data_IF_599273798105
#
_entry.id   IF_599273798105
#
_cell.length_a   1.000
_cell.length_b   1.000
_cell.length_c   1.000
_cell.angle_alpha   90.00
_cell.angle_beta   90.00
_cell.angle_gamma   90.00
#
_symmetry.space_group_name_H-M   'P 1'
#
loop_
_entity.id
_entity.type
_entity.pdbx_description
1 polymer ?
#
# COMPACT_ATOMS: atom_id res chain seq x y z
N UNK A 1 6.71 11.20 -11.54
CA UNK A 1 5.54 10.11 -11.94
C UNK A 1 5.79 8.75 -11.96
N UNK A 2 6.86 8.32 -12.80
CA UNK A 2 7.08 6.83 -12.78
C UNK A 2 7.36 5.69 -11.88
N UNK A 3 7.60 6.40 -10.27
CA UNK A 3 7.92 5.37 -9.46
C UNK A 3 6.33 5.12 -8.69
N UNK A 4 5.39 6.42 -8.92
CA UNK A 4 3.82 5.93 -8.58
C UNK A 4 3.40 4.93 -9.19
N UNK A 5 3.85 5.17 -11.02
CA UNK A 5 2.76 4.39 -11.63
C UNK A 5 4.10 3.02 -11.65
N UNK A 6 4.86 2.58 -11.38
CA UNK A 6 6.17 1.40 -10.80
C UNK A 6 4.99 0.68 -9.05
N UNK A 7 4.61 1.58 -8.52
CA UNK A 7 3.78 1.69 -7.51
C UNK A 7 2.23 0.83 -7.64
N UNK A 8 1.77 2.04 -8.29
CA UNK A 8 -0.07 1.18 -8.82
C UNK A 8 0.44 -0.16 -9.47
N UNK A 9 1.20 -0.01 -9.99
CA UNK A 9 1.24 -1.39 -11.16
C UNK A 9 1.12 -3.06 -10.01
N UNK A 10 2.46 -2.79 -8.96
CA UNK A 10 3.03 -3.50 -8.12
C UNK A 10 1.64 -3.68 -7.34
N UNK A 11 0.56 -3.13 -6.96
CA UNK A 11 -0.70 -2.82 -5.73
C UNK A 11 -1.52 -3.75 -6.83
N UNK A 12 -1.60 -3.15 -7.95
CA UNK A 12 -2.51 -3.90 -9.19
C UNK A 12 -2.17 -5.98 -9.00
N UNK A 13 -0.91 -5.72 -9.01
CA UNK A 13 -0.61 -7.41 -8.82
C UNK A 13 -0.97 -8.32 -7.79
N UNK A 14 -0.68 -7.45 -6.07
CA UNK A 14 -0.73 -7.62 -5.38
C UNK A 14 -2.73 -7.92 -5.10
N UNK A 15 -3.09 -7.08 -5.96
CA UNK A 15 -4.62 -7.19 -5.63
C UNK A 15 -5.43 -8.80 -5.92
N UNK A 16 -4.74 -9.38 -7.06
CA UNK A 16 -5.02 -10.50 -7.60
C UNK A 16 -4.60 -11.59 -6.55
N UNK A 17 -3.84 -11.87 -5.39
CA UNK A 17 -3.25 -12.78 -4.69
C UNK A 17 -4.34 -13.67 -4.20
N UNK A 18 -4.01 -15.16 -4.23
CA UNK A 18 -5.06 -15.73 -3.69
C UNK A 18 -3.73 -16.54 -2.43
N UNK A 19 -4.55 -17.39 -1.32
CA UNK A 19 -4.03 -18.27 -0.47
C UNK A 19 -2.93 -19.10 -0.60
N UNK A 20 -3.13 -19.73 -1.77
CA UNK A 20 -2.31 -20.50 -2.69
C UNK A 20 -0.99 -19.50 -3.17
N UNK A 21 -1.12 -18.83 -2.80
CA UNK A 21 0.27 -17.99 -3.97
C UNK A 21 1.65 -18.08 -3.21
N UNK A 22 2.41 -18.73 -4.61
CA UNK A 22 4.16 -18.56 -4.51
C UNK A 22 4.93 -17.61 -3.59
N UNK A 23 5.68 -17.88 -2.67
CA UNK A 23 6.60 -16.89 -2.09
C UNK A 23 7.34 -16.18 -3.00
N UNK A 24 7.74 -16.30 -3.92
CA UNK A 24 8.21 -16.09 -5.15
C UNK A 24 7.79 -14.85 -5.81
N UNK A 25 6.28 -14.93 -5.95
CA UNK A 25 5.60 -14.16 -6.66
C UNK A 25 5.11 -12.74 -5.52
N UNK A 26 5.26 -13.10 -3.63
CA UNK A 26 5.12 -11.63 -3.36
C UNK A 26 6.81 -11.55 -3.54
N UNK A 27 7.92 -12.39 -3.18
CA UNK A 27 9.24 -11.10 -3.22
C UNK A 27 9.42 -10.33 -4.70
N UNK A 28 8.88 -10.95 -5.43
CA UNK A 28 9.17 -10.19 -6.78
C UNK A 28 7.85 -8.72 -6.80
N UNK A 29 6.77 -8.93 -6.28
CA UNK A 29 5.93 -7.75 -5.98
C UNK A 29 6.81 -6.77 -5.37
N UNK A 30 6.91 -7.48 -3.95
CA UNK A 30 7.72 -6.22 -2.60
C UNK A 30 8.85 -5.83 -3.45
N UNK A 31 9.64 -6.64 -4.14
CA UNK A 31 11.03 -5.86 -4.77
C UNK A 31 10.37 -4.71 -5.89
N UNK A 32 9.08 -4.83 -6.62
CA UNK A 32 8.86 -4.04 -7.45
C UNK A 32 8.73 -2.75 -6.95
N UNK A 33 7.65 -3.41 -5.98
CA UNK A 33 6.70 -1.61 -5.12
C UNK A 33 8.26 -1.25 -4.26
N UNK A 34 9.03 -1.99 -3.53
CA UNK A 34 10.69 -0.98 -3.17
C UNK A 34 10.80 -0.51 -3.98
N UNK A 35 11.19 -0.83 -5.74
CA UNK A 35 12.25 0.42 -6.38
C UNK A 35 11.28 1.46 -6.71
N UNK A 36 10.03 1.27 -6.55
CA UNK A 36 9.37 2.10 -6.88
C UNK A 36 9.09 3.26 -5.95
N UNK A 37 8.74 2.76 -4.45
CA UNK A 37 9.09 3.73 -3.16
C UNK A 37 10.38 4.87 -3.73
N UNK A 38 10.92 3.81 -3.74
CA UNK A 38 12.60 4.66 -4.20
C UNK A 38 12.64 5.69 -5.08
N UNK A 39 12.07 5.45 -6.36
CA UNK A 39 11.86 6.58 -7.42
C UNK A 39 11.10 7.55 -7.58
N UNK A 40 10.14 7.44 -6.12
CA UNK A 40 9.06 8.16 -5.42
C UNK A 40 10.06 9.32 -4.57
N UNK A 41 10.72 8.57 -3.45
CA UNK A 41 11.21 9.57 -2.48
C UNK A 41 12.25 10.60 -3.20
N UNK A 42 13.43 10.08 -3.90
CA UNK A 42 14.96 10.56 -3.70
C UNK A 42 14.03 12.05 -4.72
N UNK A 43 13.41 11.84 -5.47
CA UNK A 43 12.72 13.28 -6.09
C UNK A 43 12.03 14.41 -5.73
N UNK A 44 11.24 13.87 -4.51
CA UNK A 44 10.80 14.39 -3.31
C UNK A 44 11.12 15.06 -2.68
N UNK A 45 12.45 14.49 -1.67
CA UNK A 45 13.52 15.03 -1.52
C UNK A 45 14.14 16.18 -2.08
N UNK A 46 14.10 15.76 -2.91
CA UNK A 46 15.02 16.78 -4.05
C UNK A 46 14.11 18.46 -3.99
N UNK A 47 13.34 17.58 -4.73
CA UNK A 47 12.18 19.15 -4.73
C UNK A 47 12.08 19.83 -3.70
N UNK A 48 11.62 19.12 -2.57
CA UNK A 48 11.45 19.99 -1.19
C UNK A 48 12.15 20.83 -0.82
N UNK A 49 13.42 20.35 -0.83
CA UNK A 49 14.99 21.35 -0.54
C UNK A 49 15.87 22.07 -1.43
N UNK A 50 15.33 21.96 -3.04
CA UNK A 50 16.07 22.53 -4.23
C UNK A 50 15.33 24.27 -4.12
N UNK A 51 14.50 24.65 -3.30
CA UNK A 51 14.23 25.89 -2.82
C UNK A 51 14.27 26.54 -2.03
N UNK A 52 14.86 25.76 -0.93
CA UNK A 52 15.45 26.17 0.16
C UNK A 52 17.16 26.68 0.36
N UNK A 53 17.40 27.41 1.14
CA UNK A 53 18.71 28.23 1.44
C UNK A 53 19.46 27.18 2.47
N UNK A 54 20.77 27.18 2.21
CA UNK A 54 21.27 26.45 2.50
C UNK A 54 21.30 25.98 3.60
N UNK A 55 21.43 27.62 4.77
CA UNK A 55 21.18 27.47 6.25
C UNK A 55 20.30 27.09 7.11
N UNK A 56 19.04 27.05 5.80
CA UNK A 56 17.16 26.86 6.82
C UNK A 56 17.17 24.77 6.11
N UNK A 57 17.77 24.39 5.78
CA UNK A 57 17.66 22.81 5.33
C UNK A 57 17.59 21.92 6.65
N UNK A 58 18.10 22.38 7.24
CA UNK A 58 18.38 21.43 8.59
C UNK A 58 16.99 21.58 9.04
N UNK A 59 16.42 22.68 9.23
CA UNK A 59 15.37 22.82 10.40
C UNK A 59 14.01 22.52 9.65
N UNK A 60 13.95 22.64 8.06
CA UNK A 60 13.26 22.55 7.01
C UNK A 60 13.27 20.82 7.27
N UNK A 61 14.44 19.95 7.29
CA UNK A 61 14.12 18.25 7.45
C UNK A 61 13.91 18.33 8.53
N UNK A 62 13.90 18.67 9.82
CA UNK A 62 12.71 18.61 10.68
C UNK A 62 11.53 18.54 10.50
N UNK A 63 10.88 19.90 10.30
CA UNK A 63 9.80 19.82 9.59
C UNK A 63 8.86 19.43 8.83
N UNK A 64 9.58 18.53 8.02
CA UNK A 64 9.58 17.44 6.47
C UNK A 64 8.87 16.14 6.99
N UNK A 65 10.08 16.04 8.34
CA UNK A 65 9.99 14.53 8.99
C UNK A 65 8.53 14.31 10.02
N UNK A 66 8.48 15.51 10.56
CA UNK A 66 7.36 15.63 11.43
C UNK A 66 6.20 15.69 10.73
N UNK A 67 5.85 16.56 9.23
CA UNK A 67 4.73 16.34 8.46
C UNK A 67 4.60 14.89 7.82
N UNK A 68 5.77 14.28 7.20
CA UNK A 68 5.66 12.77 6.64
C UNK A 68 5.37 11.60 7.74
N UNK A 69 5.62 11.89 9.21
CA UNK A 69 5.40 10.79 10.06
C UNK A 69 3.97 10.96 10.57
N UNK A 70 3.44 12.26 11.04
CA UNK A 70 2.23 12.51 11.07
C UNK A 70 1.09 12.11 9.80
N UNK A 71 1.34 12.33 8.69
CA UNK A 71 0.80 11.68 7.30
C UNK A 71 1.19 10.33 7.51
N UNK A 72 2.33 9.78 7.96
CA UNK A 72 2.30 8.00 7.90
C UNK A 72 1.20 7.67 8.60
N UNK A 73 1.74 8.07 10.02
CA UNK A 73 0.44 7.48 11.21
C UNK A 73 -1.61 7.31 10.50
N UNK A 74 -1.28 8.68 10.22
CA UNK A 74 -2.91 8.95 9.92
C UNK A 74 -2.79 7.96 8.76
N UNK A 75 -2.42 7.84 7.65
CA UNK A 75 -2.16 6.46 6.26
C UNK A 75 -2.76 5.48 7.07
N UNK A 76 -1.37 4.67 8.08
CA UNK A 76 -1.57 3.68 8.92
C UNK A 76 -3.02 3.23 9.14
N UNK A 77 -3.66 4.23 10.28
CA UNK A 77 -4.54 4.03 10.82
C UNK A 77 -5.50 3.75 10.28
N UNK A 78 -6.22 5.17 9.16
CA UNK A 78 -6.69 4.12 7.71
C UNK A 78 -6.87 3.14 6.97
N UNK A 79 -5.60 2.59 6.91
CA UNK A 79 -5.63 1.42 6.69
C UNK A 79 -6.14 0.27 7.11
N UNK A 80 -5.63 0.42 8.38
CA UNK A 80 -5.97 -0.54 8.96
C UNK A 80 -7.15 -0.78 9.82
N UNK A 81 -7.96 0.15 9.69
CA UNK A 81 -9.26 0.43 10.40
C UNK A 81 -10.21 -0.49 9.22
N UNK A 82 -10.26 0.22 7.82
CA UNK A 82 -10.74 -0.13 6.75
C UNK A 82 -10.30 -2.13 6.53
N UNK A 83 -9.27 -2.17 6.82
CA UNK A 83 -9.00 -3.92 6.76
C UNK A 83 -9.51 -4.75 7.48
N UNK A 84 -9.70 -3.97 9.30
CA UNK A 84 -10.17 -4.73 9.92
C UNK A 84 -11.40 -4.88 9.82
N UNK A 85 -12.35 -3.83 9.61
CA UNK A 85 -13.67 -3.43 8.88
C UNK A 85 -14.20 -4.79 8.35
N UNK A 86 -13.68 -4.18 6.91
CA UNK A 86 -13.76 -5.88 6.01
C UNK A 86 -13.60 -6.94 5.87
N UNK A 87 -12.48 -7.12 6.79
CA UNK A 87 -12.43 -8.50 7.77
C UNK A 87 -13.24 -9.15 7.88
N UNK A 88 -13.82 -8.59 9.12
CA UNK A 88 -15.49 -8.89 9.91
C UNK A 88 -16.41 -8.95 8.97
N UNK A 89 -16.43 -8.09 7.95
CA UNK A 89 -17.78 -7.93 7.34
C UNK A 89 -18.14 -9.26 6.25
N UNK A 90 -16.36 -9.23 5.40
CA UNK A 90 -16.20 -10.76 4.51
C UNK A 90 -16.44 -11.93 5.58
N UNK A 91 -15.73 -11.84 6.86
CA UNK A 91 -15.89 -12.97 7.85
C UNK A 91 -17.32 -13.44 7.88
N UNK A 92 -18.60 -12.70 7.95
CA UNK A 92 -19.89 -12.58 8.73
C UNK A 92 -20.62 -12.59 7.10
N UNK A 93 -20.39 -12.84 6.38
CA UNK A 93 -20.48 -12.66 4.52
C UNK A 93 -20.51 -14.35 4.45
N UNK A 94 -19.26 -14.67 4.58
CA UNK A 94 -18.53 -16.66 4.66
C UNK A 94 -19.05 -17.07 5.47
N UNK A 95 -18.94 -16.76 7.08
CA UNK A 95 -19.76 -17.67 7.97
C UNK A 95 -21.44 -17.81 7.61
N UNK A 96 -22.38 -16.90 7.02
CA UNK A 96 -23.74 -17.10 6.77
C UNK A 96 -23.78 -18.13 5.33
N UNK A 97 -22.54 -18.49 4.62
CA UNK A 97 -22.72 -19.41 3.42
C UNK A 97 -22.64 -20.78 4.57
N UNK A 98 -21.67 -20.60 5.30
CA UNK A 98 -21.64 -22.48 6.08
C UNK A 98 -22.85 -22.04 6.96
N UNK A 99 -23.55 -23.17 6.17
CA UNK A 99 -25.05 -23.67 6.78
C UNK A 99 -25.10 -25.29 6.65
N UNK A 100 -25.39 -25.99 7.51
CA UNK A 100 -25.51 -27.48 7.48
C UNK A 100 -27.03 -27.66 6.20
N UNK A 101 -27.26 -27.34 5.70
CA UNK A 101 -28.32 -26.90 4.56
C UNK A 101 -27.46 -27.03 3.20
N UNK A 102 -26.20 -26.58 3.65
CA UNK A 102 -25.73 -25.77 2.54
C UNK A 102 -25.10 -27.08 1.55
N UNK A 103 -26.37 -27.57 -0.01
CA UNK A 103 -25.73 -28.99 -0.99
C UNK A 103 -24.19 -29.03 -0.76
N UNK A 104 -23.17 -28.30 -0.76
CA UNK A 104 -21.83 -28.26 -1.21
C UNK A 104 -21.52 -28.95 -0.02
N UNK A 105 -21.47 -28.71 1.21
CA UNK A 105 -21.17 -29.17 2.39
C UNK A 105 -21.94 -30.26 2.54
N UNK A 106 -23.18 -30.34 2.36
CA UNK A 106 -23.82 -31.93 2.55
C UNK A 106 -22.64 -33.61 1.52
N UNK A 107 -22.77 -32.52 0.00
CA UNK A 107 -21.89 -33.52 -0.50
C UNK A 107 -20.20 -33.64 0.05
N UNK A 108 -19.30 -32.78 1.00
CA UNK A 108 -18.26 -32.75 1.15
C UNK A 108 -18.27 -33.65 2.29
N UNK A 109 -19.45 -33.63 3.33
CA UNK A 109 -19.24 -34.33 4.61
C UNK A 109 -19.28 -35.78 4.38
N UNK A 110 -20.16 -36.49 3.11
CA UNK A 110 -20.03 -37.93 3.08
C UNK A 110 -18.74 -38.44 2.84
N UNK A 111 -17.67 -37.71 2.19
CA UNK A 111 -16.18 -38.00 1.75
C UNK A 111 -15.15 -37.86 2.93
N UNK A 112 -15.48 -36.58 4.16
CA UNK A 112 -14.59 -36.36 4.61
C UNK A 112 -14.93 -36.03 6.26
N UNK A 113 -14.02 -36.10 7.17
CA UNK A 113 -13.26 -36.13 8.14
C UNK A 113 -14.04 -34.67 9.16
N UNK A 114 -14.64 -34.02 8.80
CA UNK A 114 -14.71 -33.09 9.26
C UNK A 114 -16.93 -32.95 9.93
N UNK A 115 -16.80 -33.16 11.25
CA UNK A 115 -17.45 -33.36 11.63
C UNK A 115 -18.26 -31.74 12.37
N UNK A 116 -19.05 -31.26 11.83
CA UNK A 116 -19.82 -29.81 12.53
C UNK A 116 -20.43 -30.48 14.18
N UNK A 117 -20.65 -31.57 14.60
CA UNK A 117 -20.58 -31.33 16.12
C UNK A 117 -19.37 -31.50 16.88
N UNK A 118 -18.21 -31.79 16.40
CA UNK A 118 -17.20 -31.18 17.28
C UNK A 118 -16.49 -30.18 17.19
N UNK A 119 -16.20 -29.46 18.25
CA UNK A 119 -16.03 -28.03 18.52
C UNK A 119 -14.26 -28.07 18.03
N UNK A 120 -13.51 -29.09 17.86
CA UNK A 120 -12.31 -28.72 17.06
C UNK A 120 -12.47 -28.48 15.29
N UNK A 121 -13.59 -29.18 14.91
CA UNK A 121 -13.32 -28.95 13.60
C UNK A 121 -14.00 -27.71 13.54
N UNK A 122 -15.26 -27.36 14.24
CA UNK A 122 -15.78 -25.77 14.46
C UNK A 122 -14.80 -24.74 14.39
N UNK A 123 -13.70 -25.02 15.17
CA UNK A 123 -12.85 -23.73 15.09
C UNK A 123 -11.63 -23.93 14.18
N UNK A 124 -11.02 -25.22 13.90
CA UNK A 124 -10.79 -25.29 12.18
C UNK A 124 -11.61 -24.42 11.10
N UNK A 125 -12.51 -24.92 10.78
CA UNK A 125 -13.22 -24.40 9.80
C UNK A 125 -13.54 -22.81 10.21
N UNK A 126 -13.61 -22.06 11.18
CA UNK A 126 -13.54 -20.50 11.88
C UNK A 126 -12.47 -20.37 11.34
N UNK A 127 -11.48 -20.55 11.77
CA UNK A 127 -9.94 -20.21 11.26
C UNK A 127 -9.78 -20.12 9.68
N UNK A 128 -10.60 -20.84 8.79
CA UNK A 128 -10.45 -21.08 7.33
C UNK A 128 -10.68 -19.99 6.85
N UNK A 129 -12.07 -19.75 7.20
CA UNK A 129 -13.12 -18.57 7.31
C UNK A 129 -12.38 -16.95 7.45
N UNK A 130 -11.99 -17.23 8.54
CA UNK A 130 -11.14 -16.05 8.75
C UNK A 130 -9.82 -16.19 7.96
N UNK A 131 -9.23 -17.01 7.52
CA UNK A 131 -8.18 -16.74 6.41
C UNK A 131 -8.39 -16.21 5.31
N UNK A 132 -9.60 -16.90 4.59
CA UNK A 132 -10.14 -16.29 3.43
C UNK A 132 -10.50 -14.88 3.46
N UNK A 133 -11.51 -14.37 4.36
CA UNK A 133 -11.99 -13.14 4.84
C UNK A 133 -10.52 -12.34 4.80
N UNK A 134 -9.74 -12.46 5.54
CA UNK A 134 -8.93 -11.52 5.56
C UNK A 134 -7.99 -11.65 4.05
N UNK A 135 -8.03 -12.78 3.25
CA UNK A 135 -7.18 -12.40 1.72
C UNK A 135 -7.95 -11.61 1.18
N UNK A 136 -9.43 -11.37 1.20
CA UNK A 136 -9.95 -10.64 0.42
C UNK A 136 -10.25 -9.18 0.59
N UNK A 137 -9.83 -9.05 2.07
CA UNK A 137 -9.79 -7.64 2.61
C UNK A 137 -8.20 -7.31 2.40
N UNK A 138 -7.39 -8.16 2.47
CA UNK A 138 -6.09 -7.33 2.26
C UNK A 138 -6.21 -7.26 0.24
N UNK A 139 -6.81 -8.11 -0.28
CA UNK A 139 -6.99 -7.43 -1.89
C UNK A 139 -7.87 -6.36 -2.01
N UNK A 140 -8.75 -6.13 -1.14
CA UNK A 140 -9.62 -4.91 -1.75
C UNK A 140 -8.85 -3.73 -0.77
N UNK A 141 -7.43 -3.59 0.13
CA UNK A 141 -7.10 -2.95 0.62
C UNK A 141 -5.79 -2.33 -0.35
N UNK A 142 -5.24 -3.24 -0.89
CA UNK A 142 -4.49 -3.09 -2.08
C UNK A 142 -4.56 -2.04 -3.07
N UNK A 143 -6.32 -2.65 -3.78
CA UNK A 143 -7.07 -1.68 -4.53
C UNK A 143 -6.88 0.09 -4.40
N UNK A 144 -7.80 0.25 -2.95
CA UNK A 144 -7.42 1.09 -2.41
C UNK A 144 -6.14 2.01 -2.52
N UNK A 145 -5.61 1.31 -2.19
CA UNK A 145 -3.93 1.78 -2.44
C UNK A 145 -3.12 2.15 -3.86
N UNK A 146 -3.81 1.15 -4.41
CA UNK A 146 -3.55 1.52 -5.87
C UNK A 146 -4.56 3.03 -6.65
N UNK A 147 -5.51 2.25 -6.03
CA UNK A 147 -6.74 3.66 -6.19
C UNK A 147 -5.66 5.16 -6.09
N UNK A 148 -4.95 5.02 -4.66
CA UNK A 148 -4.36 6.33 -4.14
C UNK A 148 -3.22 6.61 -4.42
N UNK A 149 -2.85 5.88 -5.23
CA UNK A 149 -1.37 6.33 -6.33
C UNK A 149 -1.55 6.80 -7.47
N UNK A 150 -2.56 6.33 -7.92
CA UNK A 150 -3.54 6.95 -9.25
C UNK A 150 -3.75 8.35 -9.22
N UNK A 151 -4.53 8.65 -8.37
CA UNK A 151 -5.16 10.12 -7.18
C UNK A 151 -3.74 10.76 -7.75
N UNK A 152 -2.90 10.30 -6.69
CA UNK A 152 -1.50 10.82 -6.66
C UNK A 152 -0.76 11.39 -7.77
N UNK A 153 -0.73 10.73 -9.07
CA UNK A 153 -0.08 10.89 -10.18
C UNK A 153 0.03 12.18 -10.83
N UNK A 154 -1.84 12.73 -11.10
CA UNK A 154 -2.85 14.04 -11.50
C UNK A 154 -1.54 15.24 -10.86
N UNK A 155 -1.38 14.90 -9.25
CA UNK A 155 -1.24 15.83 -8.62
C UNK A 155 0.03 15.81 -8.29
N UNK A 156 0.53 15.22 -8.92
CA UNK A 156 2.66 15.57 -9.01
C UNK A 156 2.88 16.24 -9.87
N UNK A 157 1.64 16.32 -11.46
CA UNK A 157 1.58 17.18 -12.62
C UNK A 157 1.26 17.98 -12.06
N UNK A 158 0.38 18.56 -11.54
CA UNK A 158 0.10 20.15 -10.74
C UNK A 158 1.47 20.87 -10.11
N UNK A 159 2.35 20.18 -9.80
CA UNK A 159 3.37 21.29 -8.97
C UNK A 159 4.20 21.11 -10.28
N UNK A 160 4.11 22.68 -10.11
CA UNK A 160 5.25 23.48 -10.99
C UNK A 160 6.66 22.99 -10.60
N UNK A 161 7.19 22.91 -11.93
CA UNK A 161 8.56 22.34 -11.87
C UNK A 161 9.05 23.64 -11.74
N UNK A 162 10.23 23.14 -10.26
CA UNK A 162 11.28 24.37 -9.90
C UNK A 162 11.83 25.01 -11.17
N UNK A 163 12.02 26.42 -11.36
CA UNK A 163 12.75 27.08 -12.55
C UNK A 163 14.11 26.90 -11.37
N UNK A 164 14.50 26.20 -12.46
CA UNK A 164 16.64 26.13 -12.03
C UNK A 164 16.68 27.70 -12.00
N UNK A 165 16.91 28.44 -11.22
CA UNK A 165 17.11 29.67 -11.39
C UNK A 165 18.80 29.74 -12.14
N UNK A 166 18.52 30.39 -13.55
CA UNK A 166 20.11 30.35 -14.50
C UNK A 166 21.35 30.39 -13.26
N UNK A 167 22.09 29.94 -12.98
CA UNK A 167 23.60 29.58 -12.48
C UNK A 167 24.62 30.84 -13.11
N UNK A 168 23.78 31.45 -14.18
CA UNK A 168 24.89 32.43 -15.13
C UNK A 168 24.94 33.97 -13.75
N UNK A 169 24.37 34.06 -13.00
CA UNK A 169 24.34 35.15 -12.21
C UNK A 169 25.90 35.21 -11.04
N UNK A 170 25.79 34.21 -10.61
CA UNK A 170 26.77 33.59 -10.05
C UNK A 170 28.44 33.65 -10.93
N UNK A 171 28.41 33.67 -12.15
CA UNK A 171 29.71 33.72 -12.68
C UNK A 171 30.04 34.65 -13.28
N UNK A 172 28.79 35.59 -13.28
CA UNK A 172 29.67 37.49 -13.70
C UNK A 172 29.85 38.21 -12.19
N UNK A 173 29.66 37.33 -10.96
CA UNK A 173 30.04 38.36 -9.50
C UNK A 173 31.43 37.75 -9.64
N UNK A 174 32.15 36.74 -10.53
CA UNK A 174 33.75 35.99 -9.98
C UNK A 174 34.41 36.84 -10.86
N UNK A 175 33.65 37.31 -12.11
CA UNK A 175 34.54 37.78 -13.70
C UNK A 175 34.61 39.49 -13.15
N UNK A 176 34.04 40.19 -11.99
CA UNK A 176 33.75 41.19 -11.70
C UNK A 176 35.21 41.62 -10.20
N UNK A 177 35.78 40.68 -9.62
CA UNK A 177 36.43 40.68 -8.39
C UNK A 177 37.59 40.56 -9.31
N UNK A 178 37.99 39.71 -10.13
CA UNK A 178 39.63 40.06 -11.07
C UNK A 178 39.78 41.18 -11.84
#
# INVERSE_FOLDING_TARGET
>A
SVGLAVMALSMYFMSGFDTGIDTWAITWTGFVQGLGMGQVMVPLMTLTFSTLPSHFRTEGTGVYNLIRNIGGSIGISIAFTLLSRNTQINHAVLSSHISPYNQAMQLSSSTSVMNLHNLHDLTALNGMVTRQASMISFNDDFKLMMITCLLAIPLVFLMQRPEYGNTAEGEKIHAVME
#
